data_IF_311921755567
#
_entry.id   IF_311921755567
#
_cell.length_a   1.000
_cell.length_b   1.000
_cell.length_c   1.000
_cell.angle_alpha   90.00
_cell.angle_beta   90.00
_cell.angle_gamma   90.00
#
_symmetry.space_group_name_H-M   'P 1'
#
loop_
_entity.id
_entity.type
_entity.pdbx_description
1 polymer ?
#
# COMPACT_ATOMS: atom_id res chain seq x y z
N UNK A 1 23.01 -30.12 -12.50
CA UNK A 1 22.62 -29.19 -12.11
C UNK A 1 20.90 -28.88 -12.08
N UNK A 2 20.66 -29.90 -10.39
CA UNK A 2 19.05 -30.02 -10.68
C UNK A 2 18.42 -29.32 -9.71
N UNK A 3 18.78 -29.17 -8.85
CA UNK A 3 18.24 -27.99 -7.99
C UNK A 3 18.22 -26.71 -7.44
N UNK A 4 18.70 -26.01 -8.52
CA UNK A 4 18.69 -24.45 -8.40
C UNK A 4 17.32 -23.77 -8.51
N UNK A 5 17.58 -23.06 -7.83
CA UNK A 5 15.20 -22.30 -7.66
C UNK A 5 15.91 -20.70 -7.33
N UNK A 6 15.70 -20.07 -8.08
CA UNK A 6 15.55 -18.39 -7.65
C UNK A 6 14.85 -18.17 -6.63
N UNK A 7 15.02 -17.02 -5.54
CA UNK A 7 13.89 -16.59 -4.47
C UNK A 7 14.05 -15.27 -5.21
N UNK A 8 12.64 -15.18 -5.33
CA UNK A 8 12.07 -13.53 -5.31
C UNK A 8 12.78 -12.14 -3.95
N UNK A 9 13.92 -11.94 -4.60
CA UNK A 9 13.89 -10.68 -3.26
C UNK A 9 12.84 -9.45 -3.56
N UNK A 10 12.05 -9.36 -4.72
CA UNK A 10 11.06 -8.10 -5.02
C UNK A 10 9.89 -8.42 -5.48
N UNK A 11 8.92 -8.12 -5.29
CA UNK A 11 7.68 -8.85 -6.06
C UNK A 11 7.98 -8.31 -7.43
N UNK A 12 7.60 -9.70 -8.28
CA UNK A 12 7.49 -9.17 -9.76
C UNK A 12 6.14 -8.74 -10.21
N UNK A 13 6.03 -7.58 -10.90
CA UNK A 13 5.00 -7.01 -11.64
C UNK A 13 3.79 -8.36 -12.40
N UNK A 14 2.51 -8.18 -12.47
CA UNK A 14 1.66 -9.05 -12.56
C UNK A 14 1.26 -10.45 -11.47
N UNK A 15 1.78 -10.40 -10.77
CA UNK A 15 2.09 -11.53 -9.56
C UNK A 15 1.17 -11.04 -8.71
N UNK A 16 0.07 -12.25 -8.02
CA UNK A 16 -0.87 -11.55 -7.55
C UNK A 16 -0.28 -10.86 -5.92
N UNK A 17 1.01 -11.28 -5.48
CA UNK A 17 1.82 -10.88 -4.47
C UNK A 17 2.43 -9.49 -4.56
N UNK A 18 2.52 -8.60 -6.03
CA UNK A 18 2.97 -7.43 -6.20
C UNK A 18 2.17 -6.21 -5.39
N UNK A 19 0.46 -6.27 -5.89
CA UNK A 19 -0.54 -5.26 -5.00
C UNK A 19 -0.11 -5.22 -3.69
N UNK A 20 -0.25 -6.18 -3.06
CA UNK A 20 -0.02 -7.05 -1.99
C UNK A 20 1.05 -6.07 -1.00
N UNK A 21 2.47 -6.27 -2.07
CA UNK A 21 3.48 -6.02 -1.19
C UNK A 21 3.62 -4.29 -1.49
N UNK A 22 2.95 -3.76 -2.59
CA UNK A 22 3.14 -2.54 -2.44
C UNK A 22 2.02 -2.09 -1.62
N UNK A 23 1.22 -2.33 -1.50
CA UNK A 23 -0.33 -1.63 -0.02
C UNK A 23 0.59 -1.58 0.85
N UNK A 24 1.32 -2.33 1.36
CA UNK A 24 2.05 -2.45 2.56
C UNK A 24 3.40 -1.39 2.60
N UNK A 25 3.42 -1.11 1.90
CA UNK A 25 4.91 -0.25 2.00
C UNK A 25 4.06 1.14 1.61
N UNK A 26 3.04 0.94 0.87
CA UNK A 26 1.93 2.56 0.64
C UNK A 26 1.51 3.12 2.26
N UNK A 27 0.97 1.93 2.84
CA UNK A 27 0.31 1.83 4.23
C UNK A 27 1.74 2.34 5.27
N UNK A 28 2.91 2.24 5.08
CA UNK A 28 3.52 2.31 6.14
C UNK A 28 4.06 4.48 5.65
N UNK A 29 4.01 4.32 4.40
CA UNK A 29 4.75 5.32 4.19
C UNK A 29 3.24 6.61 4.54
N UNK A 30 2.16 6.35 4.21
CA UNK A 30 1.23 7.11 4.85
C UNK A 30 0.95 7.48 6.67
N UNK A 31 1.41 5.84 7.20
CA UNK A 31 1.24 6.18 8.71
C UNK A 31 2.43 7.24 9.19
N UNK A 32 4.05 7.09 8.32
CA UNK A 32 5.12 8.12 8.86
C UNK A 32 4.91 9.45 8.49
N UNK A 33 3.56 9.62 7.41
CA UNK A 33 3.11 10.74 6.86
C UNK A 33 2.06 11.52 7.61
N UNK A 34 2.03 10.79 8.91
CA UNK A 34 0.87 11.53 10.00
C UNK A 34 -0.77 11.13 9.05
N UNK A 35 -0.59 10.33 8.23
CA UNK A 35 -2.04 10.25 7.88
C UNK A 35 -2.49 8.80 8.78
N UNK A 36 -3.78 8.94 9.17
CA UNK A 36 -4.77 7.84 9.48
C UNK A 36 -5.65 7.36 8.83
N UNK A 37 -5.66 5.68 8.69
CA UNK A 37 -6.41 5.04 7.65
C UNK A 37 -7.58 5.51 8.18
N UNK A 38 -9.01 5.21 7.55
CA UNK A 38 -10.34 5.11 8.10
C UNK A 38 -10.77 4.25 8.25
N UNK A 39 -11.33 3.74 9.47
CA UNK A 39 -12.20 2.79 10.00
C UNK A 39 -13.32 2.09 9.23
N UNK A 40 -14.25 2.90 8.31
CA UNK A 40 -15.28 2.81 7.62
C UNK A 40 -14.66 2.24 6.04
N UNK A 41 -13.36 2.75 5.66
CA UNK A 41 -12.65 2.24 4.67
C UNK A 41 -11.18 2.25 5.01
N UNK A 42 -10.51 0.81 4.67
CA UNK A 42 -9.32 0.76 4.57
C UNK A 42 -8.30 1.52 3.44
N UNK A 43 -9.20 1.63 2.75
CA UNK A 43 -8.23 2.55 1.32
C UNK A 43 -8.20 4.10 1.23
N UNK A 44 -9.26 4.53 2.76
CA UNK A 44 -8.91 6.23 2.37
C UNK A 44 -8.09 6.30 4.07
N UNK A 45 -7.46 7.01 3.75
CA UNK A 45 -6.68 7.61 4.82
C UNK A 45 -6.70 9.26 4.68
N UNK A 46 -6.98 9.49 6.16
CA UNK A 46 -7.43 11.21 6.77
C UNK A 46 -6.33 11.78 7.28
N UNK A 47 -5.98 12.67 7.55
CA UNK A 47 -4.88 13.71 7.65
C UNK A 47 -5.48 14.75 8.31
N UNK A 48 -5.82 15.26 9.83
CA UNK A 48 -6.77 16.15 10.10
C UNK A 48 -5.45 17.47 10.99
N UNK A 49 -6.18 18.43 10.29
CA UNK A 49 -5.45 20.02 10.39
C UNK A 49 -6.27 20.84 11.60
N UNK A 50 -6.11 21.81 12.12
CA UNK A 50 -6.93 22.20 12.97
C UNK A 50 -7.97 23.18 12.45
N UNK A 51 -8.15 23.44 11.19
CA UNK A 51 -9.30 23.81 10.51
C UNK A 51 -9.32 23.03 9.28
N UNK A 52 -8.91 22.38 8.97
CA UNK A 52 -8.79 21.53 7.73
C UNK A 52 -8.51 20.05 7.88
N UNK A 53 -9.03 18.92 6.75
CA UNK A 53 -8.61 17.85 6.43
C UNK A 53 -8.23 17.54 4.94
N UNK A 54 -7.28 16.57 4.92
CA UNK A 54 -7.02 15.75 3.67
C UNK A 54 -7.75 14.40 3.94
N UNK A 55 -8.22 13.90 2.38
CA UNK A 55 -8.52 12.35 2.61
C UNK A 55 -7.64 12.23 0.96
N UNK A 56 -7.71 11.21 1.07
CA UNK A 56 -6.91 10.68 0.07
C UNK A 56 -7.36 9.12 -0.27
N UNK A 57 -8.41 8.96 -1.19
CA UNK A 57 -8.72 7.46 -1.03
C UNK A 57 -7.52 7.00 -2.57
N UNK A 58 -7.34 5.53 -2.11
CA UNK A 58 -6.33 4.79 -3.19
C UNK A 58 -7.45 3.82 -3.84
N UNK A 59 -7.06 3.83 -5.53
CA UNK A 59 -7.83 3.81 -6.00
C UNK A 59 -6.72 2.60 -6.91
N UNK A 60 -6.82 0.99 -6.65
CA UNK A 60 -5.85 0.39 -7.07
C UNK A 60 -6.67 -0.15 -8.70
N UNK A 61 -6.34 0.39 -9.98
CA UNK A 61 -6.33 -0.04 -10.97
C UNK A 61 -6.19 -1.41 -11.23
N UNK A 62 -6.76 -2.24 -10.40
CA UNK A 62 -6.56 -4.29 -11.29
C UNK A 62 -6.22 -4.29 -12.50
N UNK A 63 -5.56 -4.68 -13.27
CA UNK A 63 -5.27 -5.33 -14.67
C UNK A 63 -5.09 -6.62 -14.21
#
# INVERSE_FOLDING_TARGET
KENLVCKLHKSLYGLKQEPRQWYKKFNEFMRNSRFHRCEGDHYCYIKKYIDNYIILTLYIADM
#
